data_IF_499651856266
#
_entry.id   IF_499651856266
#
_cell.length_a   1.000
_cell.length_b   1.000
_cell.length_c   1.000
_cell.angle_alpha   90.00
_cell.angle_beta   90.00
_cell.angle_gamma   90.00
#
_symmetry.space_group_name_H-M   'P 1'
#
loop_
_entity.id
_entity.type
_entity.pdbx_description
1 polymer ?
#
# COMPACT_ATOMS: atom_id res chain seq x y z
N UNK A 1 15.21 26.95 -2.47
CA UNK A 1 14.08 26.27 -1.95
C UNK A 1 14.17 24.92 -1.36
N UNK A 2 13.64 24.97 -0.01
CA UNK A 2 13.67 23.94 0.92
C UNK A 2 13.09 22.22 0.53
N UNK A 3 13.14 21.21 0.27
CA UNK A 3 12.86 20.70 0.51
C UNK A 3 11.43 19.91 0.66
N UNK A 4 10.94 20.40 1.67
CA UNK A 4 9.68 20.67 2.13
C UNK A 4 8.73 21.09 1.09
N UNK A 5 8.64 22.24 0.22
CA UNK A 5 7.93 22.79 -0.35
C UNK A 5 7.78 22.21 -1.63
N UNK A 6 8.21 20.81 -2.35
CA UNK A 6 8.03 20.11 -3.10
C UNK A 6 7.37 18.57 -2.53
N UNK A 7 7.43 18.42 -1.56
CA UNK A 7 6.65 16.88 -1.20
C UNK A 7 5.05 17.74 -0.58
N UNK A 8 4.95 18.96 -0.24
CA UNK A 8 3.63 19.83 0.05
C UNK A 8 2.44 19.82 -1.73
N UNK A 9 3.51 19.42 -2.59
CA UNK A 9 2.79 19.89 -3.83
C UNK A 9 1.91 18.32 -4.65
N UNK A 10 3.39 17.17 -4.09
CA UNK A 10 2.54 15.96 -4.74
C UNK A 10 1.65 15.22 -3.65
N UNK A 11 0.60 15.25 -3.41
CA UNK A 11 -0.24 14.13 -2.82
C UNK A 11 -0.09 13.28 -2.20
N UNK A 12 0.63 12.38 -3.38
CA UNK A 12 1.09 10.77 -3.05
C UNK A 12 2.00 10.95 -2.30
N UNK A 13 3.39 11.65 -2.01
CA UNK A 13 4.10 12.21 -1.05
C UNK A 13 3.79 12.50 0.19
N UNK A 14 2.56 13.42 0.04
CA UNK A 14 1.72 13.69 1.55
C UNK A 14 1.44 12.30 2.04
N UNK A 15 0.59 10.97 1.41
CA UNK A 15 -0.04 10.48 1.64
C UNK A 15 1.60 9.28 2.46
N UNK A 16 2.38 8.81 1.46
CA UNK A 16 3.69 8.46 1.90
C UNK A 16 4.22 8.53 2.99
N UNK A 17 4.39 10.22 3.55
CA UNK A 17 4.91 10.30 5.48
C UNK A 17 4.10 9.83 6.08
N UNK A 18 2.64 10.41 5.29
CA UNK A 18 1.73 10.43 6.55
C UNK A 18 1.12 8.07 7.15
N UNK A 19 1.18 7.80 6.04
CA UNK A 19 1.27 5.99 6.12
C UNK A 19 2.20 5.43 7.04
N UNK A 20 3.90 5.86 6.51
CA UNK A 20 5.18 5.36 6.96
C UNK A 20 6.23 5.98 7.03
N UNK A 21 5.60 7.30 7.28
CA UNK A 21 7.09 8.96 7.82
C UNK A 21 7.90 8.57 9.13
N UNK A 22 7.42 8.27 10.03
CA UNK A 22 8.00 8.23 11.50
C UNK A 22 7.20 6.60 11.84
N UNK A 23 8.31 6.32 12.65
CA UNK A 23 7.69 4.31 13.37
C UNK A 23 6.61 5.20 14.22
N UNK A 24 5.99 6.21 14.29
CA UNK A 24 4.40 6.05 15.31
C UNK A 24 3.24 6.31 14.17
N UNK A 25 3.90 7.06 13.33
CA UNK A 25 3.00 6.72 12.11
C UNK A 25 2.60 5.41 11.51
N UNK A 26 3.73 4.39 11.62
CA UNK A 26 3.55 3.32 10.85
C UNK A 26 3.07 2.43 11.66
N UNK A 27 3.34 2.69 12.91
CA UNK A 27 2.34 1.56 14.12
C UNK A 27 1.14 1.88 14.43
N UNK A 28 0.94 3.30 14.17
CA UNK A 28 -0.43 3.31 14.17
C UNK A 28 -1.02 2.85 12.86
N UNK A 29 -0.93 2.97 11.52
CA UNK A 29 -1.55 2.76 10.34
C UNK A 29 -1.26 0.91 10.73
N UNK A 30 -0.73 0.51 11.24
CA UNK A 30 -0.18 -1.20 11.29
C UNK A 30 -1.62 -1.54 12.52
N UNK A 31 -1.88 -0.98 13.25
CA UNK A 31 -2.40 -1.38 14.10
C UNK A 31 -4.05 -1.67 13.88
N UNK A 32 -4.17 0.01 13.07
CA UNK A 32 -5.67 0.25 12.59
C UNK A 32 -6.04 -0.61 11.85
N UNK A 33 -4.99 -1.21 10.38
CA UNK A 33 -5.20 -2.12 9.70
C UNK A 33 -5.18 -4.07 10.23
N UNK A 34 -4.48 -3.70 10.95
CA UNK A 34 -4.30 -5.78 11.62
C UNK A 34 -5.57 -5.29 12.52
N UNK A 35 -6.73 -4.17 13.30
CA UNK A 35 -7.67 -4.10 14.08
C UNK A 35 -8.92 -4.71 13.05
N UNK A 36 -8.55 -3.44 11.98
CA UNK A 36 -10.33 -3.63 11.04
C UNK A 36 -10.17 -4.75 10.51
N UNK A 37 -9.46 -5.36 9.93
CA UNK A 37 -9.00 -6.65 9.31
C UNK A 37 -8.94 -7.89 9.95
N UNK A 38 -8.59 -7.90 10.78
CA UNK A 38 -8.81 -8.97 12.00
C UNK A 38 -10.44 -8.88 12.41
N UNK A 39 -10.94 -8.18 12.55
CA UNK A 39 -12.38 -8.13 13.22
C UNK A 39 -13.60 -8.27 12.11
N UNK A 40 -13.19 -8.21 11.29
CA UNK A 40 -13.79 -8.56 9.21
C UNK A 40 -13.31 -9.90 9.29
N UNK A 41 -12.47 -10.50 9.42
CA UNK A 41 -11.77 -12.01 9.00
C UNK A 41 -12.23 -13.34 9.79
N UNK A 42 -12.64 -12.58 11.15
CA UNK A 42 -12.90 -13.52 12.61
C UNK A 42 -14.46 -13.66 12.34
N UNK A 43 -15.54 -12.62 11.57
CA UNK A 43 -16.36 -12.27 11.60
C UNK A 43 -17.11 -11.37 12.48
N UNK A 44 -16.46 -10.81 13.32
CA UNK A 44 -16.92 -10.16 14.37
C UNK A 44 -17.35 -8.85 14.13
N UNK A 45 -17.11 -8.43 13.66
CA UNK A 45 -17.71 -7.48 12.74
C UNK A 45 -17.74 -7.60 10.61
N UNK A 46 -18.36 -8.27 10.70
CA UNK A 46 -18.61 -8.82 9.33
C UNK A 46 -19.81 -7.20 8.27
N UNK A 47 -19.11 -6.00 8.40
CA UNK A 47 -19.29 -5.11 7.50
C UNK A 47 -19.36 -5.11 6.24
N UNK A 48 -19.99 -4.62 5.14
CA UNK A 48 -19.66 -4.20 4.02
C UNK A 48 -19.00 -2.84 4.23
N UNK A 49 -19.21 -2.34 4.58
CA UNK A 49 -18.22 -0.97 4.89
C UNK A 49 -16.26 -1.32 5.76
N UNK A 50 -16.69 -2.38 6.47
CA UNK A 50 -15.35 -2.67 6.85
C UNK A 50 -14.77 -3.46 5.92
N UNK A 51 -14.95 -4.02 4.58
CA UNK A 51 -14.81 -4.84 3.85
C UNK A 51 -14.11 -3.96 2.43
N UNK A 52 -14.79 -2.46 2.12
CA UNK A 52 -14.78 -1.58 1.80
C UNK A 52 -13.28 -0.87 2.10
N UNK A 53 -13.32 -0.22 3.49
CA UNK A 53 -12.25 0.26 4.08
C UNK A 53 -10.79 -0.61 3.86
N UNK A 54 -11.17 -1.66 4.68
CA UNK A 54 -9.93 -2.42 4.50
C UNK A 54 -9.62 -3.73 3.60
N UNK A 55 -10.18 -3.95 3.01
CA UNK A 55 -9.92 -4.37 1.84
C UNK A 55 -10.20 -4.14 0.64
N UNK A 56 -10.60 -2.76 0.51
CA UNK A 56 -10.32 -1.95 -0.90
C UNK A 56 -9.78 -0.89 -1.02
N UNK A 57 -10.04 0.59 -0.20
CA UNK A 57 -9.95 1.66 0.06
C UNK A 57 -8.05 1.40 0.31
N UNK A 58 -7.76 0.94 1.45
CA UNK A 58 -6.44 1.18 1.97
C UNK A 58 -5.31 -0.04 1.48
N UNK A 59 -6.20 -0.83 0.91
CA UNK A 59 -4.93 -1.35 0.13
C UNK A 59 -4.92 -0.56 -1.22
N UNK A 60 -5.52 0.00 -2.05
CA UNK A 60 -5.68 0.50 -3.56
C UNK A 60 -4.59 1.67 -2.99
N UNK A 61 -4.78 2.50 -1.78
CA UNK A 61 -4.28 3.94 -1.27
C UNK A 61 -2.57 3.39 -1.01
N UNK A 62 -2.49 2.04 -0.57
CA UNK A 62 -1.23 1.86 -0.41
C UNK A 62 -0.34 1.18 -1.51
N UNK A 63 -1.26 0.63 -2.42
CA UNK A 63 -0.80 0.47 -3.73
C UNK A 63 -0.17 1.41 -4.57
N UNK A 64 -1.19 2.76 -4.91
CA UNK A 64 -0.69 3.75 -5.50
C UNK A 64 0.50 4.26 -4.82
N UNK A 65 0.77 4.62 -3.51
CA UNK A 65 1.59 5.11 -2.89
C UNK A 65 3.16 4.24 -3.06
N UNK A 66 2.97 2.89 -3.30
CA UNK A 66 4.12 2.08 -3.69
C UNK A 66 4.10 1.99 -4.67
N UNK A 67 3.77 1.55 -5.88
CA UNK A 67 4.44 1.68 -7.28
C UNK A 67 4.97 3.26 -7.67
N UNK A 68 4.08 4.18 -6.93
CA UNK A 68 4.58 5.68 -6.98
C UNK A 68 5.88 6.10 -6.48
N UNK A 69 6.16 5.10 -5.31
CA UNK A 69 7.68 5.37 -4.39
C UNK A 69 8.67 4.34 -5.53
N UNK A 70 8.55 3.37 -5.91
CA UNK A 70 9.45 2.68 -6.31
C UNK A 70 9.98 3.47 -7.78
N UNK A 71 8.83 4.18 -8.45
CA UNK A 71 8.88 5.26 -9.72
C UNK A 71 9.92 5.99 -9.61
N UNK A 72 10.04 6.64 -8.04
CA UNK A 72 11.02 7.77 -8.06
C UNK A 72 12.18 7.40 -7.42
N UNK A 73 11.97 5.50 -7.07
CA UNK A 73 13.74 5.33 -6.43
C UNK A 73 14.52 4.90 -7.93
N UNK A 74 13.51 4.46 -8.98
CA UNK A 74 14.47 4.47 -10.20
C UNK A 74 14.53 5.31 -11.38
N UNK A 75 14.58 6.96 -11.05
CA UNK A 75 14.97 7.95 -10.90
C UNK A 75 16.55 8.05 -10.72
N UNK A 76 16.89 7.97 -9.43
CA UNK A 76 18.01 7.90 -8.19
C UNK A 76 19.17 6.61 -8.56
N UNK A 77 19.96 6.01 -9.69
CA UNK A 77 20.41 5.27 -9.57
C UNK A 77 20.16 3.96 -9.06
N UNK A 78 19.33 3.64 -8.51
CA UNK A 78 18.94 2.52 -8.33
C UNK A 78 18.48 0.95 -9.37
N UNK A 79 19.07 1.11 -10.82
CA UNK A 79 18.96 0.63 -11.82
C UNK A 79 19.44 -1.07 -11.29
N UNK A 80 20.08 -1.46 -10.24
CA UNK A 80 20.74 -2.48 -10.56
C UNK A 80 19.49 -3.43 -9.39
N UNK A 81 19.19 -3.13 -8.09
CA UNK A 81 18.69 -3.86 -7.49
C UNK A 81 16.79 -3.85 -8.23
N UNK A 82 16.00 -2.70 -8.53
CA UNK A 82 14.66 -3.06 -9.08
C UNK A 82 14.74 -3.91 -10.13
N UNK A 83 13.51 -5.04 -10.88
CA UNK A 83 13.24 -5.20 -11.75
C UNK A 83 13.21 -3.98 -13.04
N UNK A 84 13.77 -4.42 -14.45
CA UNK A 84 13.77 -3.44 -15.51
C UNK A 84 12.51 -3.01 -16.15
N UNK A 85 11.70 -4.12 -15.96
CA UNK A 85 10.27 -3.90 -15.85
C UNK A 85 9.37 -2.85 -15.18
N UNK A 86 9.90 -2.80 -13.88
CA UNK A 86 8.74 -2.07 -12.78
C UNK A 86 9.68 -0.05 -13.09
N UNK A 87 10.56 -0.23 -13.90
CA UNK A 87 11.42 0.55 -14.06
C UNK A 87 10.36 2.01 -15.16
N UNK A 88 10.26 1.16 -16.01
CA UNK A 88 9.11 1.84 -17.36
C UNK A 88 7.83 2.23 -16.28
N UNK A 89 7.45 3.63 -17.45
CA UNK A 89 6.57 4.29 -16.68
C UNK A 89 5.39 3.48 -17.07
N UNK A 90 4.94 2.90 -18.21
CA UNK A 90 4.20 2.49 -18.78
C UNK A 90 3.60 1.28 -18.18
N UNK A 91 4.89 0.09 -18.03
CA UNK A 91 4.59 -1.00 -17.17
C UNK A 91 4.19 -1.20 -15.87
N UNK A 92 5.40 0.21 -15.40
CA UNK A 92 4.66 -0.02 -13.70
C UNK A 92 3.45 0.45 -13.37
N UNK A 93 2.73 1.39 -14.42
CA UNK A 93 1.30 1.84 -14.45
C UNK A 93 0.74 0.85 -14.75
N UNK A 94 0.22 -0.01 -15.86
CA UNK A 94 0.01 -1.24 -16.19
C UNK A 94 -0.48 -2.52 -14.88
N UNK A 95 1.10 -2.88 -14.02
CA UNK A 95 1.49 -3.86 -13.26
C UNK A 95 0.34 -2.79 -12.02
N UNK A 96 0.69 -1.74 -11.39
CA UNK A 96 -0.07 -0.91 -10.24
C UNK A 96 -1.92 -1.55 -10.67
N UNK A 97 -2.38 -0.80 -11.90
CA UNK A 97 -3.81 -1.25 -12.26
C UNK A 97 -3.76 -2.54 -12.33
N UNK A 98 -3.24 -3.50 -12.61
CA UNK A 98 -4.02 -4.55 -12.30
C UNK A 98 -3.70 -5.18 -10.83
N UNK A 99 -2.94 -5.14 -10.23
CA UNK A 99 -2.54 -5.08 -9.02
C UNK A 99 -4.02 -4.38 -8.13
N UNK A 100 -4.06 -3.72 -8.41
CA UNK A 100 -5.99 -2.62 -7.99
C UNK A 100 -6.69 -3.33 -8.30
N UNK A 101 -7.20 -3.95 -9.81
CA UNK A 101 -8.26 -4.95 -10.17
C UNK A 101 -8.03 -6.06 -9.38
N UNK A 102 -6.80 -6.41 -9.43
CA UNK A 102 -7.28 -8.23 -8.31
C UNK A 102 -7.61 -7.83 -7.00
N UNK A 103 -7.48 -6.49 -6.75
CA UNK A 103 -7.24 -6.73 -4.99
C UNK A 103 -9.50 -5.57 -5.30
N UNK A 104 -9.67 -5.33 -6.22
CA UNK A 104 -11.30 -5.01 -6.59
C UNK A 104 -11.89 -6.58 -6.73
N UNK A 105 -11.49 -7.03 -7.90
CA UNK A 105 -12.08 -8.14 -7.75
C UNK A 105 -12.24 -9.39 -6.38
N UNK A 106 -11.15 -9.50 -5.58
CA UNK A 106 -11.17 -10.51 -4.51
C UNK A 106 -12.24 -9.93 -3.27
N UNK A 107 -12.14 -8.99 -3.64
CA UNK A 107 -13.04 -8.04 -2.21
C UNK A 107 -14.69 -8.14 -2.89
N UNK A 108 -14.82 -8.07 -4.38
CA UNK A 108 -16.32 -8.18 -4.75
C UNK A 108 -16.64 -10.05 -4.49
N UNK A 109 -15.43 -10.76 -5.01
CA UNK A 109 -16.10 -12.14 -4.75
C UNK A 109 -16.16 -12.84 -3.31
N UNK A 110 -15.44 -12.14 -2.34
CA UNK A 110 -15.62 -12.48 -0.67
C UNK A 110 -16.99 -11.65 -0.77
N UNK A 111 -17.37 -10.55 -1.17
CA UNK A 111 -18.77 -9.96 -1.02
C UNK A 111 -20.10 -10.77 -1.40
N UNK A 112 -19.59 -11.05 -2.58
CA UNK A 112 -21.12 -11.76 -3.07
C UNK A 112 -20.45 -13.69 -2.52
N UNK A 113 -19.81 -14.04 -1.63
CA UNK A 113 -19.84 -15.47 -1.03
C UNK A 113 -19.30 -15.97 -1.48
N UNK A 114 -18.40 -15.84 -2.68
CA UNK A 114 -17.49 -17.14 -3.43
C UNK A 114 -16.24 -17.25 -3.04
N UNK A 115 -15.84 -16.00 -2.69
CA UNK A 115 -14.60 -16.38 -1.44
C UNK A 115 -14.89 -16.49 -0.07
N UNK A 116 -15.84 -16.78 0.47
CA UNK A 116 -16.34 -16.10 1.81
C UNK A 116 -15.49 -16.95 2.90
N UNK A 117 -14.11 -17.47 3.02
CA UNK A 117 -13.72 -18.31 3.96
C UNK A 117 -12.94 -17.61 4.58
N UNK A 118 -12.89 -18.24 5.83
CA UNK A 118 -11.45 -17.18 7.30
C UNK A 118 -10.17 -16.79 6.13
N UNK A 119 -9.27 -17.47 5.56
CA UNK A 119 -8.28 -17.30 4.79
C UNK A 119 -8.38 -15.83 3.65
N UNK A 120 -9.28 -16.34 2.50
CA UNK A 120 -9.54 -14.91 1.78
C UNK A 120 -9.43 -13.68 2.48
N UNK A 121 -10.59 -13.56 3.30
CA UNK A 121 -10.59 -12.40 4.29
C UNK A 121 -9.68 -12.15 4.47
N UNK A 122 -9.08 -12.83 5.87
CA UNK A 122 -7.70 -12.68 6.32
C UNK A 122 -6.83 -12.03 5.10
N UNK A 123 -6.25 -12.60 4.41
CA UNK A 123 -5.26 -12.57 3.26
C UNK A 123 -5.79 -11.13 2.79
N UNK A 124 -7.01 -10.82 2.24
CA UNK A 124 -7.25 -9.52 1.34
C UNK A 124 -7.23 -8.23 2.91
N UNK A 125 -8.19 -8.41 3.90
CA UNK A 125 -7.81 -7.13 4.91
C UNK A 125 -7.00 -7.06 5.61
N UNK A 126 -5.98 -7.93 6.07
CA UNK A 126 -5.27 -7.92 6.87
C UNK A 126 -3.76 -8.29 6.59
N UNK A 127 -3.25 -9.11 6.05
CA UNK A 127 -2.22 -9.54 5.61
C UNK A 127 -1.71 -8.55 4.47
N UNK A 128 -2.34 -8.47 3.18
CA UNK A 128 -1.75 -8.12 2.50
C UNK A 128 -1.59 -6.61 2.31
N UNK A 129 -2.38 -5.27 3.10
CA UNK A 129 -2.33 -4.42 3.78
C UNK A 129 -0.97 -4.32 4.03
N UNK A 130 -0.80 -5.11 5.35
CA UNK A 130 -0.09 -4.81 6.10
C UNK A 130 1.36 -5.33 5.01
N UNK A 131 1.35 -6.15 4.84
CA UNK A 131 2.64 -6.52 3.98
C UNK A 131 3.10 -5.19 2.94
N UNK A 132 1.97 -4.51 2.40
CA UNK A 132 2.09 -2.84 1.73
C UNK A 132 2.43 -1.85 2.73
N UNK A 133 2.26 -1.92 3.58
CA UNK A 133 2.67 -0.85 4.61
C UNK A 133 4.02 -1.11 5.18
N UNK A 134 4.66 -2.64 5.18
CA UNK A 134 6.32 -2.37 5.44
C UNK A 134 6.88 -2.36 4.62
N UNK A 135 6.68 -3.09 3.42
CA UNK A 135 7.45 -2.64 2.08
C UNK A 135 7.52 -1.02 1.81
N UNK A 136 6.28 -0.41 1.75
CA UNK A 136 5.91 0.97 2.05
C UNK A 136 7.20 1.75 2.81
N UNK A 137 7.25 1.22 3.95
CA UNK A 137 7.94 1.60 5.18
C UNK A 137 9.82 1.50 4.72
N UNK A 138 10.06 0.22 4.01
CA UNK A 138 11.49 -0.32 3.70
C UNK A 138 12.09 0.71 2.29
N UNK A 139 10.97 0.93 1.06
CA UNK A 139 11.09 2.00 0.19
C UNK A 139 11.51 3.65 0.51
N UNK A 140 10.62 3.63 1.30
CA UNK A 140 10.60 5.34 2.43
C UNK A 140 12.04 5.28 2.92
N UNK A 141 12.46 3.97 3.76
CA UNK A 141 13.98 4.74 4.39
C UNK A 141 15.03 4.81 3.34
N UNK A 142 15.03 3.61 2.12
CA UNK A 142 16.02 4.03 0.95
C UNK A 142 16.11 5.16 0.74
N UNK A 143 14.87 5.84 0.34
CA UNK A 143 15.16 7.38 -0.39
C UNK A 143 15.79 8.36 0.83
N UNK A 144 15.02 8.12 1.79
CA UNK A 144 15.87 9.07 2.66
C UNK A 144 16.87 9.08 3.32
N UNK A 145 17.55 7.66 3.43
CA UNK A 145 19.09 7.23 3.72
C UNK A 145 20.22 8.07 2.36
N UNK A 146 19.86 7.68 1.65
CA UNK A 146 20.27 8.21 0.22
C UNK A 146 20.36 10.07 0.10
N UNK A 147 19.35 10.80 0.89
CA UNK A 147 19.46 12.08 0.69
C UNK A 147 20.51 12.65 2.20
N UNK A 148 20.86 11.95 2.60
CA UNK A 148 22.08 12.52 3.85
C UNK A 148 23.39 12.28 3.51
N UNK A 149 23.73 11.63 2.90
CA UNK A 149 25.66 11.47 2.00
C UNK A 149 25.58 13.03 0.92
#
# INVERSE_FOLDING_TARGET
MTDKDNRSRNIILYWIDNLVGTGSRLSFNLLFTLFGGVLYSFRIWPSVYVLVIFGVVSPLLYTLCLYFIIRVLAGDEMEEHVPKFLLSPTSNMLLMLLDMTIIIVFAVLIHIGILDYFLFRFLQTTLLPIVMLLMLRMLYLNITSEGKE
#
